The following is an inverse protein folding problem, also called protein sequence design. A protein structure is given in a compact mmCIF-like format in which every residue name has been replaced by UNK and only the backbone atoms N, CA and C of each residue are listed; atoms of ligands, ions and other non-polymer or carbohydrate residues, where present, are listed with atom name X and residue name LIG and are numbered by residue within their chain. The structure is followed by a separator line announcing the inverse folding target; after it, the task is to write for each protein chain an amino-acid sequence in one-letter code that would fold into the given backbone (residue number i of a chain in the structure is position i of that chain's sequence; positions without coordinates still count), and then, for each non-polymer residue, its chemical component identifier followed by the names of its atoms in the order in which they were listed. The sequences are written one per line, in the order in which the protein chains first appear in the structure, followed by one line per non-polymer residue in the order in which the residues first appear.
data_IF_701096365693
#
_entry.id   IF_701096365693
#
_cell.length_a   1.000
_cell.length_b   1.000
_cell.length_c   1.000
_cell.angle_alpha   90.00
_cell.angle_beta   90.00
_cell.angle_gamma   90.00
#
_symmetry.space_group_name_H-M   'P 1'
#
loop_
_entity.id
_entity.type
_entity.pdbx_description
1 polymer ?
#
# COMPACT_ATOMS: atom_id res chain seq x y z
N UNK A 1 2.96 -10.43 -2.42
CA UNK A 1 2.74 -10.57 -3.96
C UNK A 1 1.65 -9.65 -4.32
N UNK A 2 1.46 -9.28 -5.27
CA UNK A 2 0.02 -8.74 -5.79
C UNK A 2 -0.78 -9.88 -6.89
N UNK A 3 -2.58 -9.89 -6.11
CA UNK A 3 -3.39 -10.64 -6.73
C UNK A 3 -3.45 -10.26 -8.32
N UNK A 4 -3.35 -11.44 -9.37
CA UNK A 4 -2.79 -11.38 -10.66
C UNK A 4 -4.47 -10.67 -11.35
N UNK A 5 -4.26 -10.32 -12.17
CA UNK A 5 -5.53 -9.74 -12.83
C UNK A 5 -6.49 -8.70 -12.15
N UNK A 6 -5.55 -7.63 -10.82
CA UNK A 6 -6.24 -6.71 -10.20
C UNK A 6 -5.03 -5.46 -10.21
N UNK A 7 -6.31 -4.01 -10.10
CA UNK A 7 -5.65 -2.83 -10.54
C UNK A 7 -4.06 -2.59 -9.62
N UNK A 8 -4.35 -3.60 -8.33
CA UNK A 8 -2.56 -3.34 -7.59
C UNK A 8 -1.62 -4.16 -8.69
N UNK A 9 -1.78 -5.06 -9.12
CA UNK A 9 -0.95 -5.71 -9.67
C UNK A 9 -0.43 -5.00 -11.44
N UNK A 10 -1.50 -4.14 -11.76
CA UNK A 10 -1.47 -3.17 -12.78
C UNK A 10 -0.30 -2.12 -12.29
N UNK A 11 -0.65 -1.37 -11.02
CA UNK A 11 -0.20 -0.21 -10.34
C UNK A 11 1.28 -0.83 -9.88
N UNK A 12 1.81 -2.26 -9.29
CA UNK A 12 2.80 -2.60 -9.23
C UNK A 12 4.18 -2.92 -10.17
N UNK A 13 3.41 -2.98 -11.22
CA UNK A 13 4.36 -3.44 -12.22
C UNK A 13 4.44 -1.54 -13.51
N UNK A 14 3.61 -1.18 -13.64
CA UNK A 14 3.36 0.18 -14.53
C UNK A 14 4.62 1.39 -13.39
N UNK A 15 3.68 1.22 -11.92
CA UNK A 15 3.99 2.69 -11.61
C UNK A 15 3.11 3.76 -11.88
N UNK A 16 1.76 3.42 -12.28
CA UNK A 16 0.91 4.48 -12.68
C UNK A 16 -0.87 3.70 -12.59
N UNK A 17 -1.45 4.79 -11.51
CA UNK A 17 -2.50 4.33 -11.99
C UNK A 17 -3.57 4.30 -12.92
N UNK A 18 -3.64 2.99 -13.22
CA UNK A 18 -5.01 3.32 -14.43
C UNK A 18 -5.83 3.91 -14.62
N UNK A 19 -6.13 4.65 -13.62
CA UNK A 19 -7.55 5.43 -13.73
C UNK A 19 -7.21 7.11 -13.94
N UNK A 20 -6.58 7.51 -12.85
CA UNK A 20 -6.11 9.19 -13.02
C UNK A 20 -4.97 9.34 -13.78
N UNK A 21 -3.96 7.98 -14.27
CA UNK A 21 -2.64 8.31 -14.81
C UNK A 21 -1.81 9.12 -14.33
N UNK A 22 -1.66 8.69 -12.57
CA UNK A 22 -0.89 9.99 -12.10
C UNK A 22 0.31 8.81 -11.47
N UNK A 23 1.92 9.03 -10.88
CA UNK A 23 2.51 8.35 -10.95
C UNK A 23 2.00 8.19 -9.57
N UNK A 24 2.52 6.53 -9.21
CA UNK A 24 2.06 5.67 -7.54
C UNK A 24 3.60 5.53 -7.28
N UNK A 25 4.00 5.52 -6.16
CA UNK A 25 5.04 4.95 -5.57
C UNK A 25 5.08 3.68 -5.12
N UNK A 26 5.79 3.28 -5.68
CA UNK A 26 6.20 1.38 -5.35
C UNK A 26 7.11 1.49 -4.72
N UNK A 27 7.20 0.52 -3.60
CA UNK A 27 8.71 0.60 -3.26
C UNK A 27 9.28 -1.12 -3.53
N UNK A 28 10.59 -0.85 -3.79
CA UNK A 28 11.10 -2.42 -4.65
C UNK A 28 11.67 -2.83 -3.14
N UNK A 29 12.70 -1.72 -2.67
CA UNK A 29 13.67 -2.61 -1.47
C UNK A 29 12.59 -3.20 -0.53
N UNK A 30 13.54 -3.69 0.55
CA UNK A 30 13.06 -4.68 1.31
C UNK A 30 12.59 -3.89 2.64
N UNK A 31 13.57 -2.72 2.64
CA UNK A 31 13.47 -1.76 3.91
C UNK A 31 12.27 -1.11 3.67
N UNK A 32 12.29 -0.67 2.75
CA UNK A 32 11.16 0.46 2.08
C UNK A 32 9.43 -0.09 2.76
N UNK A 33 9.18 -1.57 2.02
CA UNK A 33 8.28 -2.22 2.28
C UNK A 33 7.90 -2.11 3.81
N UNK A 34 8.43 -2.84 4.46
CA UNK A 34 9.17 -3.01 6.31
C UNK A 34 8.88 -1.66 6.75
N UNK A 35 8.95 -0.46 6.45
CA UNK A 35 8.75 1.06 7.06
C UNK A 35 7.54 0.67 6.68
N UNK A 36 7.12 0.79 5.31
CA UNK A 36 5.65 1.52 5.10
C UNK A 36 4.94 0.97 5.62
N UNK A 37 4.62 -0.90 6.21
CA UNK A 37 3.98 -1.71 6.72
C UNK A 37 3.86 -1.24 8.16
N UNK A 38 4.71 -0.80 8.28
CA UNK A 38 4.92 -0.98 10.29
C UNK A 38 4.05 0.82 10.13
N UNK A 39 4.33 2.09 9.29
CA UNK A 39 3.64 3.52 9.30
C UNK A 39 1.91 3.12 8.98
N UNK A 40 1.38 1.85 8.01
CA UNK A 40 -0.05 1.64 7.94
C UNK A 40 -0.86 1.36 9.44
N UNK A 41 0.43 -0.14 9.59
CA UNK A 41 -0.18 -0.52 11.16
C UNK A 41 -0.49 0.16 12.53
N UNK A 42 0.80 1.44 12.49
CA UNK A 42 0.43 2.00 13.39
C UNK A 42 -0.53 3.31 13.27
N UNK A 43 -1.23 3.35 12.01
CA UNK A 43 -2.60 4.43 11.75
C UNK A 43 -3.81 4.07 11.88
N UNK A 44 -3.53 2.02 12.01
CA UNK A 44 -4.76 1.41 11.77
C UNK A 44 -4.93 1.11 13.29
N UNK A 45 -3.81 1.24 14.16
CA UNK A 45 -3.98 0.62 15.78
C UNK A 45 -4.56 2.06 16.36
N UNK A 46 -4.59 3.21 16.26
CA UNK A 46 -5.26 3.99 17.11
C UNK A 46 -7.12 4.21 16.83
N UNK A 47 -7.49 3.48 15.62
CA UNK A 47 -8.86 3.09 15.51
C UNK A 47 -9.17 2.30 16.20
N UNK A 48 -8.21 1.07 16.68
CA UNK A 48 -8.46 -0.16 17.09
C UNK A 48 -8.77 -0.24 19.04
N UNK A 49 -8.01 1.09 19.15
CA UNK A 49 -8.61 1.28 20.13
C UNK A 49 -9.81 2.16 20.98
N UNK A 50 -10.21 2.66 19.96
CA UNK A 50 -11.51 3.53 20.08
C UNK A 50 -12.73 2.54 19.59
N UNK A 51 -12.60 1.44 18.98
CA UNK A 51 -13.92 0.93 17.85
C UNK A 51 -13.89 -0.11 19.69
N UNK A 52 -13.31 -0.19 20.56
CA UNK A 52 -13.34 -1.19 22.31
C UNK A 52 -13.73 -0.47 22.96
N UNK A 53 -13.95 0.78 22.84
CA UNK A 53 -14.57 1.67 24.11
C UNK A 53 -16.64 1.52 23.90
#
# INVERSE_FOLDING_TARGET
TPTPMTISTCMYWTGMDPKTLEKVHVPYTYNEKKLLKNEVFRHLKPQYINRKR
#
